data_IF_064810091694
#
_entry.id   IF_064810091694
#
_cell.length_a   1.000
_cell.length_b   1.000
_cell.length_c   1.000
_cell.angle_alpha   90.00
_cell.angle_beta   90.00
_cell.angle_gamma   90.00
#
_symmetry.space_group_name_H-M   'P 1'
#
loop_
_entity.id
_entity.type
_entity.pdbx_description
1 polymer ?
#
# COMPACT_ATOMS: atom_id res chain seq x y z
N UNK A 1 -16.63 16.68 13.46
CA UNK A 1 -15.10 16.91 13.28
C UNK A 1 -15.46 18.13 12.41
N UNK A 2 -14.59 19.34 12.40
CA UNK A 2 -14.49 20.33 10.97
C UNK A 2 -12.96 19.99 10.72
N UNK A 3 -12.72 20.99 9.54
CA UNK A 3 -11.76 20.77 8.78
C UNK A 3 -10.69 21.55 9.16
N UNK A 4 -11.23 22.77 9.75
CA UNK A 4 -9.79 23.58 10.92
C UNK A 4 -9.47 23.02 12.05
N UNK A 5 -10.16 21.52 12.57
CA UNK A 5 -9.56 20.49 13.44
C UNK A 5 -8.61 19.66 12.76
N UNK A 6 -8.77 18.91 11.85
CA UNK A 6 -8.15 18.38 10.72
C UNK A 6 -6.50 19.08 10.89
N UNK A 7 -6.35 20.03 10.35
CA UNK A 7 -5.34 20.98 10.10
C UNK A 7 -4.63 20.95 11.47
N UNK A 8 -5.14 21.26 12.74
CA UNK A 8 -4.61 21.55 13.55
C UNK A 8 -3.82 20.31 14.60
N UNK A 9 -4.87 18.86 14.14
CA UNK A 9 -4.10 17.86 14.44
C UNK A 9 -2.97 17.24 13.61
N UNK A 10 -3.08 17.55 11.75
CA UNK A 10 -1.80 17.51 11.15
C UNK A 10 -0.81 17.78 11.64
N UNK A 11 -0.73 19.86 12.16
CA UNK A 11 -0.07 21.05 12.54
C UNK A 11 0.73 20.51 13.64
N UNK A 12 -0.04 19.37 14.52
CA UNK A 12 1.09 18.98 15.57
C UNK A 12 1.53 17.20 15.31
N UNK A 13 1.14 17.02 14.77
CA UNK A 13 2.04 15.82 14.13
C UNK A 13 2.87 16.07 13.33
N UNK A 14 3.00 17.01 12.55
CA UNK A 14 4.33 17.42 11.64
C UNK A 14 4.90 18.00 12.34
N UNK A 15 5.21 18.43 14.05
CA UNK A 15 6.43 18.90 14.79
C UNK A 15 6.91 18.08 15.49
N UNK A 16 5.92 17.00 15.55
CA UNK A 16 6.63 15.70 16.30
C UNK A 16 8.15 15.00 15.96
N UNK A 17 9.09 14.55 16.54
CA UNK A 17 10.27 13.38 15.48
C UNK A 17 9.97 12.62 14.93
N UNK A 18 10.61 12.48 14.32
CA UNK A 18 10.56 11.46 12.58
C UNK A 18 10.10 10.40 13.18
N UNK A 19 10.40 9.35 14.46
CA UNK A 19 9.68 8.05 14.93
C UNK A 19 8.28 8.40 14.85
N UNK A 20 8.18 9.06 16.04
CA UNK A 20 6.87 9.32 16.25
C UNK A 20 5.68 10.00 15.23
N UNK A 21 6.03 10.56 14.09
CA UNK A 21 5.40 10.88 12.56
C UNK A 21 4.87 9.58 12.33
N UNK A 22 6.01 8.42 11.98
CA UNK A 22 6.41 7.25 11.60
C UNK A 22 4.91 6.26 12.12
N UNK A 23 5.27 6.18 13.59
CA UNK A 23 4.16 6.09 14.56
C UNK A 23 2.33 6.32 14.16
N UNK A 24 2.46 7.23 14.15
CA UNK A 24 0.93 8.11 14.03
C UNK A 24 0.69 8.03 12.81
N UNK A 25 1.81 7.85 11.47
CA UNK A 25 0.97 7.36 10.11
C UNK A 25 0.58 6.17 10.29
N UNK A 26 1.35 5.02 10.54
CA UNK A 26 1.06 3.48 11.38
C UNK A 26 -0.42 3.56 11.36
N UNK A 27 -0.44 4.44 12.68
CA UNK A 27 -1.81 4.09 13.56
C UNK A 27 -3.21 4.36 12.50
N UNK A 28 -2.35 5.42 11.56
CA UNK A 28 -3.98 5.84 11.38
C UNK A 28 -4.12 4.92 9.58
N UNK A 29 -2.95 4.84 9.26
CA UNK A 29 -3.21 3.93 8.55
C UNK A 29 -4.02 2.71 8.65
N UNK A 30 -3.70 2.05 9.91
CA UNK A 30 -4.56 0.97 10.60
C UNK A 30 -5.82 1.19 10.91
N UNK A 31 -6.13 2.39 11.26
CA UNK A 31 -7.69 3.02 12.06
C UNK A 31 -8.98 3.09 10.16
N UNK A 32 -7.84 3.29 9.03
CA UNK A 32 -8.56 2.48 7.55
C UNK A 32 -8.90 1.32 7.19
N UNK A 33 -8.37 0.56 8.09
CA UNK A 33 -8.21 -1.36 7.54
C UNK A 33 -9.48 -1.77 8.37
N UNK A 34 -10.14 -0.88 9.33
CA UNK A 34 -11.71 -1.93 10.00
C UNK A 34 -12.53 -1.89 8.71
N UNK A 35 -12.34 -1.92 7.74
CA UNK A 35 -13.29 -2.45 6.79
C UNK A 35 -12.80 -3.36 5.54
N UNK A 36 -12.07 -4.44 6.69
CA UNK A 36 -12.18 -5.73 5.31
C UNK A 36 -13.28 -5.97 4.52
N UNK A 37 -13.35 -5.64 3.78
CA UNK A 37 -14.53 -6.26 2.56
C UNK A 37 -14.09 -7.28 2.23
N UNK A 38 -14.77 -8.46 2.85
CA UNK A 38 -14.67 -9.63 2.80
C UNK A 38 -14.71 -10.39 1.01
N UNK A 39 -15.31 -9.19 0.65
CA UNK A 39 -15.40 -9.59 -1.39
C UNK A 39 -14.44 -9.40 -1.62
N UNK A 40 -13.81 -8.03 -1.18
CA UNK A 40 -11.99 -7.81 -2.04
C UNK A 40 -11.22 -8.88 -1.17
N UNK A 41 -10.91 -9.33 -0.03
CA UNK A 41 -10.03 -10.52 0.61
C UNK A 41 -10.42 -11.93 -0.50
N UNK A 42 -12.04 -12.36 -0.74
CA UNK A 42 -12.07 -12.88 -1.23
C UNK A 42 -11.76 -13.08 -2.82
N UNK A 43 -11.80 -11.75 -3.34
CA UNK A 43 -11.23 -11.46 -5.00
C UNK A 43 -9.83 -11.66 -4.74
N UNK A 44 -8.97 -11.17 -3.88
CA UNK A 44 -7.64 -11.40 -3.58
C UNK A 44 -7.08 -12.83 -3.80
N UNK A 45 -7.82 -13.82 -2.88
CA UNK A 45 -7.40 -15.38 -3.02
C UNK A 45 -7.57 -15.69 -4.21
N UNK A 46 -8.83 -15.54 -4.73
CA UNK A 46 -9.63 -16.14 -6.07
C UNK A 46 -8.19 -15.48 -7.14
N UNK A 47 -7.49 -14.34 -7.55
CA UNK A 47 -6.37 -13.98 -8.45
C UNK A 47 -5.81 -14.40 -7.67
N UNK A 48 -4.65 -14.56 -6.74
CA UNK A 48 -3.48 -15.46 -6.26
C UNK A 48 -3.75 -17.09 -6.72
N UNK A 49 -4.98 -17.75 -6.53
CA UNK A 49 -5.19 -18.82 -7.12
C UNK A 49 -4.82 -18.98 -8.28
N UNK A 50 -5.38 -18.30 -9.13
CA UNK A 50 -5.28 -18.13 -10.58
C UNK A 50 -3.99 -17.85 -10.73
N UNK A 51 -3.27 -16.66 -10.54
CA UNK A 51 -2.21 -16.35 -11.35
C UNK A 51 -1.48 -17.51 -10.78
N UNK A 52 -1.31 -18.38 -9.07
CA UNK A 52 -0.53 -19.54 -9.50
C UNK A 52 -0.32 -20.47 -10.15
N UNK A 53 -1.91 -20.83 -10.54
CA UNK A 53 -2.45 -21.62 -11.92
C UNK A 53 -1.80 -21.52 -13.38
N UNK A 54 -1.56 -20.29 -13.88
CA UNK A 54 -1.21 -19.55 -14.84
C UNK A 54 0.41 -19.56 -14.75
N UNK A 55 1.09 -19.93 -14.28
CA UNK A 55 2.58 -20.23 -13.84
C UNK A 55 3.13 -21.39 -13.55
N UNK A 56 2.14 -22.29 -12.92
CA UNK A 56 2.24 -23.90 -12.92
C UNK A 56 2.41 -23.73 -14.19
N UNK A 57 1.06 -23.76 -15.24
CA UNK A 57 0.84 -24.20 -16.13
C UNK A 57 1.80 -23.87 -17.25
N UNK A 58 2.25 -22.76 -16.84
CA UNK A 58 3.39 -22.17 -18.38
C UNK A 58 2.18 -21.36 -19.44
N UNK A 59 1.11 -20.75 -18.73
CA UNK A 59 -0.15 -20.08 -19.72
C UNK A 59 0.32 -18.53 -19.60
N UNK A 60 1.25 -18.06 -18.74
CA UNK A 60 2.18 -17.13 -18.88
C UNK A 60 3.64 -16.87 -19.21
N UNK A 61 4.23 -16.07 -19.33
CA UNK A 61 5.76 -15.98 -19.40
C UNK A 61 5.59 -15.28 -18.30
N UNK A 62 6.43 -15.26 -17.23
CA UNK A 62 7.01 -14.43 -16.16
C UNK A 62 8.01 -13.44 -16.44
N UNK A 63 7.85 -12.40 -15.77
CA UNK A 63 9.21 -11.34 -16.11
C UNK A 63 10.67 -11.66 -14.89
N UNK A 64 11.12 -11.34 -15.09
CA UNK A 64 12.41 -11.76 -13.88
C UNK A 64 12.09 -10.56 -12.82
N UNK A 65 12.21 -10.13 -11.38
CA UNK A 65 11.97 -9.85 -10.77
C UNK A 65 13.31 -8.21 -10.53
N UNK A 66 14.34 -9.14 -11.07
CA UNK A 66 15.35 -7.90 -11.59
C UNK A 66 14.78 -6.14 -12.43
N UNK A 67 13.91 -7.51 -13.53
CA UNK A 67 13.36 -6.42 -14.49
C UNK A 67 12.32 -5.32 -14.16
N UNK A 68 11.40 -5.99 -13.21
CA UNK A 68 10.23 -5.31 -12.55
C UNK A 68 10.80 -4.14 -11.54
N UNK A 69 11.72 -4.61 -10.79
CA UNK A 69 12.41 -3.66 -9.47
C UNK A 69 13.16 -2.61 -10.62
N UNK A 70 13.68 -2.92 -11.83
CA UNK A 70 14.02 -1.61 -12.58
C UNK A 70 13.27 -0.78 -12.88
N UNK A 71 12.21 -1.12 -13.41
CA UNK A 71 11.14 -0.52 -14.01
C UNK A 71 9.98 0.09 -12.52
N UNK A 72 10.12 -0.23 -11.37
CA UNK A 72 9.42 0.23 -10.61
C UNK A 72 10.05 1.69 -9.83
N UNK A 73 11.58 1.17 -9.83
CA UNK A 73 12.28 2.23 -9.34
C UNK A 73 12.85 3.81 -10.69
N UNK A 74 12.15 3.27 -11.58
CA UNK A 74 12.65 4.06 -12.95
C UNK A 74 11.34 5.46 -12.78
N UNK A 75 10.33 4.68 -12.69
CA UNK A 75 9.18 5.30 -12.22
C UNK A 75 8.57 6.04 -11.55
N UNK A 76 9.71 5.91 -9.88
CA UNK A 76 9.44 6.72 -8.40
C UNK A 76 10.01 7.55 -8.62
N UNK A 77 10.62 8.69 -10.07
CA UNK A 77 11.12 9.87 -9.94
C UNK A 77 10.02 10.78 -10.22
N UNK A 78 9.21 10.29 -9.94
CA UNK A 78 7.63 11.41 -10.05
C UNK A 78 7.95 12.06 -8.43
N UNK A 79 8.33 13.27 -8.48
CA UNK A 79 8.81 14.56 -7.29
C UNK A 79 8.73 13.72 -5.89
N UNK A 80 10.13 13.64 -5.13
CA UNK A 80 10.81 14.30 -3.68
C UNK A 80 10.42 15.65 -4.08
#
# INVERSE_FOLDING_TARGET
>A
MTIAAVDEILSSALRQPERERARIATLLIASLDASVDRENDSAWEQEIDKRLHEIDTGAVTCIPWEEVRKQLYRNAHVRR
#
